data_IF_978727450207
#
_entry.id   IF_978727450207
#
_cell.length_a   1.000
_cell.length_b   1.000
_cell.length_c   1.000
_cell.angle_alpha   90.00
_cell.angle_beta   90.00
_cell.angle_gamma   90.00
#
_symmetry.space_group_name_H-M   'P 1'
#
loop_
_entity.id
_entity.type
_entity.pdbx_description
1 polymer ?
#
# COMPACT_ATOMS: atom_id res chain seq x y z
N UNK A 1 81.21 -15.63 -12.29
CA UNK A 1 81.57 -16.79 -12.90
C UNK A 1 80.51 -17.36 -13.02
N UNK A 2 80.22 -17.77 -13.72
CA UNK A 2 79.99 -17.93 -15.20
C UNK A 2 78.74 -17.88 -16.29
N UNK A 3 79.15 -16.69 -17.26
CA UNK A 3 79.25 -17.40 -18.25
C UNK A 3 77.98 -18.40 -19.67
N UNK A 4 77.31 -17.03 -19.92
CA UNK A 4 76.88 -17.24 -21.69
C UNK A 4 76.95 -18.04 -22.46
N UNK A 5 76.09 -18.29 -23.21
CA UNK A 5 75.90 -19.05 -24.56
C UNK A 5 75.76 -20.06 -24.79
N UNK A 6 74.30 -20.35 -25.84
CA UNK A 6 74.77 -21.04 -27.43
C UNK A 6 73.29 -20.88 -27.96
N UNK A 7 73.87 -20.13 -29.29
CA UNK A 7 72.89 -19.86 -30.41
C UNK A 7 72.92 -21.40 -31.00
N UNK A 8 71.84 -22.04 -31.79
CA UNK A 8 71.39 -22.53 -32.61
C UNK A 8 70.33 -22.20 -33.92
N UNK A 9 70.55 -21.51 -34.88
CA UNK A 9 69.69 -21.28 -35.88
C UNK A 9 69.47 -22.72 -37.00
N UNK A 10 68.06 -23.14 -36.83
CA UNK A 10 67.97 -23.63 -38.30
C UNK A 10 66.57 -22.89 -38.91
N UNK A 11 66.40 -23.30 -40.22
CA UNK A 11 65.59 -22.97 -41.06
C UNK A 11 64.90 -24.11 -41.62
N UNK A 12 63.64 -24.22 -41.22
CA UNK A 12 63.34 -25.56 -42.19
C UNK A 12 61.91 -24.71 -42.86
N UNK A 13 61.50 -24.61 -44.42
CA UNK A 13 60.52 -23.88 -44.96
C UNK A 13 59.19 -25.34 -45.18
N UNK A 14 57.52 -23.85 -45.06
CA UNK A 14 57.21 -24.39 -45.63
C UNK A 14 56.19 -25.62 -45.85
N UNK A 15 54.96 -25.66 -45.27
CA UNK A 15 53.63 -26.16 -45.94
C UNK A 15 52.61 -25.35 -45.44
N UNK A 16 51.82 -24.45 -46.79
CA UNK A 16 50.53 -23.73 -46.48
C UNK A 16 49.78 -24.70 -47.08
N UNK A 17 48.39 -25.23 -46.74
CA UNK A 17 47.60 -25.61 -46.39
C UNK A 17 46.37 -24.89 -46.01
N UNK A 18 45.83 -23.76 -46.51
CA UNK A 18 44.41 -23.05 -46.42
C UNK A 18 43.62 -24.15 -46.30
N UNK A 19 42.82 -23.80 -45.05
CA UNK A 19 41.50 -24.12 -44.46
C UNK A 19 40.54 -23.25 -43.93
N UNK A 20 40.13 -22.83 -45.01
CA UNK A 20 38.59 -21.82 -44.56
C UNK A 20 37.21 -22.68 -43.83
N UNK A 21 37.85 -22.28 -42.56
CA UNK A 21 36.56 -22.55 -41.67
C UNK A 21 35.90 -21.53 -41.53
N UNK A 22 34.35 -21.73 -41.51
CA UNK A 22 33.73 -20.08 -41.52
C UNK A 22 33.63 -19.93 -40.02
N UNK A 23 33.59 -18.35 -39.23
CA UNK A 23 33.69 -17.87 -38.52
C UNK A 23 32.48 -17.47 -38.80
N UNK A 24 31.89 -18.38 -37.76
CA UNK A 24 30.10 -18.40 -37.20
C UNK A 24 30.22 -17.24 -36.16
N UNK A 25 29.46 -15.91 -35.75
CA UNK A 25 29.71 -15.55 -34.90
C UNK A 25 28.97 -15.60 -33.66
N UNK A 26 30.30 -15.87 -32.96
CA UNK A 26 29.35 -15.96 -31.25
C UNK A 26 29.36 -14.61 -30.70
N UNK A 27 28.09 -14.07 -30.59
CA UNK A 27 27.61 -12.83 -29.77
C UNK A 27 28.43 -13.09 -28.44
N UNK A 28 28.89 -12.21 -27.97
CA UNK A 28 30.33 -12.14 -26.77
C UNK A 28 28.88 -11.72 -26.20
N UNK A 29 28.53 -12.40 -25.13
CA UNK A 29 27.83 -12.15 -24.02
C UNK A 29 26.29 -13.32 -23.39
N UNK A 30 26.77 -14.44 -23.75
CA UNK A 30 25.54 -15.60 -23.41
C UNK A 30 26.04 -16.06 -22.78
N UNK A 31 25.53 -15.78 -20.87
CA UNK A 31 26.11 -16.98 -19.65
C UNK A 31 25.61 -17.53 -20.09
N UNK A 32 26.38 -19.02 -19.86
CA UNK A 32 25.60 -20.42 -19.85
C UNK A 32 24.72 -20.57 -19.76
N UNK A 33 23.28 -21.05 -20.18
CA UNK A 33 22.41 -21.55 -19.32
C UNK A 33 21.08 -22.52 -20.45
N UNK A 34 20.63 -23.45 -19.74
CA UNK A 34 19.97 -24.27 -20.69
C UNK A 34 18.27 -24.01 -20.93
N UNK A 35 18.06 -24.24 -22.14
CA UNK A 35 16.03 -23.90 -22.64
C UNK A 35 15.55 -25.11 -22.48
N UNK A 36 14.31 -24.97 -21.75
CA UNK A 36 13.35 -26.02 -21.53
C UNK A 36 12.03 -25.77 -22.40
N UNK A 37 12.08 -26.13 -23.65
CA UNK A 37 10.46 -26.00 -24.29
C UNK A 37 9.86 -27.61 -24.39
N UNK A 38 8.25 -27.58 -23.62
CA UNK A 38 7.80 -28.63 -23.29
C UNK A 38 7.52 -29.55 -24.23
N UNK A 39 7.32 -28.64 -26.12
CA UNK A 39 6.79 -29.00 -26.91
C UNK A 39 7.51 -30.18 -27.31
N UNK A 40 8.72 -29.85 -26.98
CA UNK A 40 10.10 -31.01 -28.05
C UNK A 40 9.97 -30.34 -28.84
N UNK A 41 9.73 -29.05 -29.50
CA UNK A 41 10.12 -28.95 -31.04
C UNK A 41 11.49 -28.04 -30.69
N UNK A 42 12.10 -27.97 -31.76
CA UNK A 42 13.23 -26.79 -32.26
C UNK A 42 12.80 -25.72 -32.20
N UNK A 43 13.79 -24.55 -31.05
CA UNK A 43 13.69 -23.30 -30.99
C UNK A 43 13.94 -22.98 -32.46
N UNK A 44 12.55 -21.91 -33.48
CA UNK A 44 13.03 -20.94 -34.21
C UNK A 44 12.74 -19.73 -34.56
N UNK A 45 12.26 -19.07 -32.99
CA UNK A 45 12.17 -17.64 -33.00
C UNK A 45 12.96 -17.79 -31.24
N UNK A 46 12.92 -16.36 -30.75
CA UNK A 46 12.83 -16.17 -29.71
C UNK A 46 12.89 -14.19 -28.86
N UNK A 47 12.19 -14.51 -27.38
CA UNK A 47 12.42 -13.36 -27.07
C UNK A 47 13.78 -12.81 -26.54
N UNK A 48 14.46 -11.36 -26.45
CA UNK A 48 15.72 -11.21 -25.94
C UNK A 48 15.44 -9.54 -25.36
N UNK A 49 16.35 -9.85 -23.77
CA UNK A 49 16.19 -8.81 -23.09
C UNK A 49 17.43 -8.44 -22.20
N UNK A 50 16.91 -7.85 -20.90
CA UNK A 50 18.07 -7.72 -20.04
C UNK A 50 16.84 -7.88 -18.70
N UNK A 51 17.72 -8.14 -17.55
CA UNK A 51 16.91 -7.91 -16.35
C UNK A 51 17.73 -7.15 -15.66
N UNK A 52 16.89 -6.11 -14.87
CA UNK A 52 17.63 -5.53 -13.88
C UNK A 52 16.89 -4.85 -12.32
N UNK A 53 17.45 -5.18 -11.19
CA UNK A 53 16.67 -4.74 -9.62
C UNK A 53 17.44 -3.45 -9.29
N UNK A 54 17.44 -3.03 -8.24
CA UNK A 54 17.01 -1.57 -7.66
C UNK A 54 18.14 -1.78 -6.45
N UNK A 55 18.45 -2.80 -5.91
CA UNK A 55 18.66 -2.95 -4.72
C UNK A 55 20.51 -3.12 -5.23
N UNK A 56 21.55 -2.71 -4.15
CA UNK A 56 22.87 -2.54 -4.23
C UNK A 56 23.72 -4.18 -3.80
N UNK A 57 22.71 -5.52 -4.14
CA UNK A 57 23.26 -6.18 -3.36
C UNK A 57 24.30 -7.13 -5.13
N UNK A 58 24.67 -8.09 -4.72
CA UNK A 58 25.70 -8.87 -5.43
C UNK A 58 24.75 -10.20 -5.11
N UNK A 59 24.73 -10.75 -6.52
CA UNK A 59 23.97 -12.34 -6.61
C UNK A 59 24.94 -13.25 -6.10
N UNK A 60 24.53 -14.32 -5.43
CA UNK A 60 25.65 -15.50 -4.78
C UNK A 60 26.00 -16.16 -6.24
N UNK A 61 27.44 -16.97 -6.09
CA UNK A 61 28.27 -17.55 -6.89
C UNK A 61 26.97 -19.08 -6.91
N UNK A 62 26.46 -19.38 -7.80
CA UNK A 62 25.00 -20.58 -7.99
C UNK A 62 24.18 -20.15 -8.10
N UNK A 63 24.22 -18.94 -7.85
CA UNK A 63 22.42 -18.15 -8.20
C UNK A 63 22.35 -18.36 -10.08
N UNK A 64 21.06 -18.30 -10.06
CA UNK A 64 20.22 -18.61 -11.21
C UNK A 64 19.31 -18.03 -11.64
N UNK A 65 19.14 -16.93 -12.98
CA UNK A 65 18.20 -16.49 -13.54
C UNK A 65 17.10 -17.36 -14.04
N UNK A 66 16.00 -17.61 -13.82
CA UNK A 66 15.06 -18.71 -14.73
C UNK A 66 14.03 -17.17 -15.72
N UNK A 67 13.85 -17.18 -16.63
CA UNK A 67 13.18 -16.57 -17.76
C UNK A 67 12.19 -17.36 -18.19
N UNK A 68 11.01 -17.38 -17.95
CA UNK A 68 9.79 -17.80 -18.58
C UNK A 68 8.62 -17.42 -19.35
N UNK A 69 8.89 -17.98 -20.68
CA UNK A 69 7.64 -17.54 -21.77
C UNK A 69 5.75 -18.55 -21.40
N UNK A 70 5.40 -17.92 -21.07
CA UNK A 70 3.64 -17.94 -20.33
C UNK A 70 2.58 -17.67 -21.45
N UNK A 71 1.59 -18.27 -21.62
CA UNK A 71 0.70 -17.71 -22.31
C UNK A 71 -0.56 -17.27 -21.03
N UNK A 72 -0.79 -16.09 -21.21
CA UNK A 72 -1.27 -15.20 -20.35
C UNK A 72 -2.69 -14.58 -20.67
N UNK A 73 -3.61 -15.81 -21.92
CA UNK A 73 -4.36 -15.48 -22.49
C UNK A 73 -5.97 -15.20 -21.44
N UNK A 74 -5.78 -16.15 -20.57
CA UNK A 74 -6.99 -16.23 -19.90
C UNK A 74 -6.19 -15.77 -18.17
N UNK A 75 -7.14 -15.34 -17.44
CA UNK A 75 -6.79 -14.28 -16.13
C UNK A 75 -7.13 -14.90 -15.13
N UNK A 76 -7.56 -16.25 -15.23
CA UNK A 76 -8.26 -16.58 -14.16
C UNK A 76 -7.88 -18.45 -14.20
N UNK A 77 -6.86 -18.66 -15.08
CA UNK A 77 -5.90 -20.31 -15.13
C UNK A 77 -4.76 -20.48 -15.04
N UNK A 78 -4.36 -21.40 -14.99
CA UNK A 78 -2.83 -21.42 -14.51
C UNK A 78 -1.73 -21.58 -15.95
N UNK A 79 -0.98 -19.77 -16.03
CA UNK A 79 -0.57 -19.88 -17.13
C UNK A 79 0.21 -20.96 -17.61
N UNK A 80 0.17 -21.71 -19.00
CA UNK A 80 1.14 -22.78 -19.53
C UNK A 80 2.01 -22.55 -19.86
N UNK A 81 3.22 -23.41 -19.47
CA UNK A 81 4.62 -22.47 -20.11
C UNK A 81 4.85 -22.96 -21.36
N UNK A 82 5.42 -22.00 -22.23
CA UNK A 82 5.90 -22.04 -23.54
C UNK A 82 7.39 -22.67 -23.75
N UNK A 83 7.89 -22.02 -23.01
CA UNK A 83 9.86 -22.46 -22.80
C UNK A 83 10.23 -21.16 -21.80
N UNK A 84 11.17 -21.78 -20.85
CA UNK A 84 11.86 -21.78 -19.66
C UNK A 84 13.46 -21.28 -20.54
N UNK A 85 14.23 -20.65 -20.33
CA UNK A 85 15.90 -20.52 -20.03
C UNK A 85 15.92 -20.27 -18.34
N UNK A 86 16.84 -21.11 -18.62
CA UNK A 86 17.57 -20.95 -16.99
C UNK A 86 19.17 -20.62 -17.10
N UNK A 87 19.64 -19.65 -16.42
CA UNK A 87 20.77 -18.92 -16.71
C UNK A 87 21.79 -19.40 -15.36
N UNK A 88 22.16 -19.86 -15.41
CA UNK A 88 23.46 -20.55 -14.07
C UNK A 88 24.36 -19.30 -14.00
N UNK A 89 24.92 -18.75 -13.22
CA UNK A 89 25.98 -17.54 -12.58
C UNK A 89 25.83 -17.02 -13.23
N UNK A 90 24.53 -16.06 -13.37
CA UNK A 90 24.27 -15.29 -14.25
C UNK A 90 25.33 -13.62 -14.16
N UNK A 91 25.76 -13.65 -12.98
CA UNK A 91 26.85 -12.19 -13.06
C UNK A 91 25.89 -11.16 -12.44
N UNK A 92 26.43 -9.94 -12.56
CA UNK A 92 25.96 -8.70 -12.76
C UNK A 92 24.20 -7.81 -13.23
N UNK A 93 24.10 -7.13 -12.80
CA UNK A 93 22.61 -6.83 -13.42
C UNK A 93 23.20 -5.73 -14.23
N UNK A 94 22.97 -5.19 -15.43
CA UNK A 94 21.42 -5.56 -16.12
C UNK A 94 21.87 -7.55 -16.66
N UNK A 95 21.01 -8.18 -16.69
CA UNK A 95 21.60 -9.20 -16.58
C UNK A 95 21.17 -9.95 -18.47
N UNK A 96 21.83 -10.25 -19.29
CA UNK A 96 21.21 -10.80 -20.35
C UNK A 96 20.57 -11.58 -21.00
N UNK A 97 19.38 -11.81 -21.67
CA UNK A 97 18.51 -13.37 -21.45
C UNK A 97 18.06 -13.54 -22.87
N UNK A 98 18.07 -14.82 -23.51
CA UNK A 98 17.47 -14.95 -24.84
C UNK A 98 16.40 -16.39 -24.78
N UNK A 99 15.26 -15.91 -24.40
CA UNK A 99 14.22 -17.73 -24.30
C UNK A 99 13.89 -18.27 -26.12
N UNK A 100 14.52 -18.77 -26.37
CA UNK A 100 14.04 -19.20 -27.38
C UNK A 100 12.48 -20.38 -27.38
N UNK A 101 11.86 -20.11 -28.46
CA UNK A 101 10.52 -20.89 -29.11
C UNK A 101 10.48 -21.38 -30.19
N UNK A 102 9.72 -22.45 -30.12
CA UNK A 102 8.68 -22.55 -31.55
C UNK A 102 7.75 -21.94 -31.95
N UNK A 103 8.02 -21.00 -33.07
CA UNK A 103 6.56 -20.45 -33.57
C UNK A 103 5.06 -21.42 -33.77
N UNK A 104 5.45 -22.84 -33.80
CA UNK A 104 4.24 -23.45 -33.85
C UNK A 104 3.56 -23.65 -32.36
N UNK A 105 4.01 -23.36 -31.36
CA UNK A 105 3.89 -23.79 -30.25
C UNK A 105 2.67 -21.99 -29.65
N UNK A 106 2.99 -21.24 -31.02
CA UNK A 106 2.17 -19.64 -30.65
C UNK A 106 0.68 -19.85 -31.15
N UNK A 107 0.08 -19.15 -30.74
CA UNK A 107 -2.02 -18.73 -31.33
C UNK A 107 -1.33 -17.27 -31.61
N UNK A 108 -1.76 -16.86 -33.08
CA UNK A 108 -2.01 -15.51 -32.98
C UNK A 108 -2.71 -14.73 -32.28
N UNK A 109 -3.66 -15.04 -31.81
CA UNK A 109 -4.50 -14.67 -30.93
C UNK A 109 -4.42 -14.55 -29.08
N UNK A 110 -3.16 -15.55 -29.15
CA UNK A 110 -3.21 -15.67 -27.79
C UNK A 110 -2.39 -14.04 -26.84
N UNK A 111 -2.14 -13.96 -25.44
CA UNK A 111 -1.08 -13.21 -25.01
C UNK A 111 0.10 -14.22 -24.66
N UNK A 112 0.84 -13.62 -24.69
CA UNK A 112 2.09 -14.49 -24.10
C UNK A 112 2.91 -13.19 -23.52
N UNK A 113 3.62 -13.44 -22.26
CA UNK A 113 3.98 -12.73 -21.23
C UNK A 113 5.01 -13.51 -20.71
N UNK A 114 6.13 -12.52 -19.79
CA UNK A 114 7.63 -13.06 -19.79
C UNK A 114 7.30 -13.14 -18.11
N UNK A 115 8.30 -14.42 -17.48
CA UNK A 115 8.01 -14.31 -15.70
C UNK A 115 9.69 -14.34 -15.81
N UNK A 116 10.06 -13.49 -14.98
CA UNK A 116 11.40 -13.63 -14.71
C UNK A 116 11.59 -14.04 -13.08
N UNK A 117 12.33 -14.87 -12.42
CA UNK A 117 12.96 -15.05 -11.08
C UNK A 117 14.10 -15.54 -11.06
N UNK A 118 14.56 -14.64 -10.10
CA UNK A 118 16.60 -14.99 -9.85
C UNK A 118 16.08 -16.03 -8.47
N UNK A 119 16.83 -17.22 -8.75
CA UNK A 119 17.02 -17.91 -7.09
C UNK A 119 17.78 -17.95 -6.53
N UNK A 120 18.67 -17.61 -5.44
CA UNK A 120 19.86 -18.10 -5.18
C UNK A 120 21.02 -19.47 -4.63
N UNK A 121 21.90 -19.80 -4.73
CA UNK A 121 22.97 -21.02 -4.46
C UNK A 121 21.95 -21.33 -3.03
N UNK A 122 21.12 -21.24 -2.12
CA UNK A 122 20.49 -21.90 -1.35
C UNK A 122 19.27 -21.93 -1.09
N UNK A 123 18.61 -21.82 -2.78
CA UNK A 123 17.34 -22.63 -3.33
C UNK A 123 16.28 -21.15 -3.08
N UNK A 124 16.56 -20.23 -2.52
CA UNK A 124 15.79 -19.01 -1.65
C UNK A 124 15.47 -18.21 -3.23
N UNK A 125 13.98 -17.82 -3.79
CA UNK A 125 13.73 -16.83 -4.32
C UNK A 125 14.07 -15.38 -4.03
N UNK A 126 14.79 -14.94 -4.80
CA UNK A 126 15.35 -13.71 -4.10
C UNK A 126 14.79 -12.41 -5.05
N UNK A 127 14.43 -12.52 -6.54
CA UNK A 127 13.60 -12.33 -7.12
C UNK A 127 12.92 -12.18 -8.35
N UNK A 128 11.75 -11.36 -8.23
CA UNK A 128 10.79 -11.98 -9.19
C UNK A 128 10.33 -10.40 -10.07
N UNK A 129 9.55 -10.75 -11.39
CA UNK A 129 9.25 -8.94 -12.05
C UNK A 129 7.62 -8.93 -11.26
N UNK A 130 7.06 -8.02 -10.62
CA UNK A 130 5.55 -7.76 -9.90
C UNK A 130 4.33 -7.26 -11.57
N UNK A 131 5.53 -7.03 -12.77
CA UNK A 131 4.16 -5.99 -14.21
C UNK A 131 4.62 -6.87 -15.16
N UNK A 132 3.43 -7.21 -15.57
CA UNK A 132 3.61 -8.00 -16.73
C UNK A 132 3.90 -6.95 -17.88
N UNK A 133 5.16 -8.15 -18.65
CA UNK A 133 5.62 -7.82 -20.02
C UNK A 133 5.59 -8.83 -21.11
N UNK A 134 4.40 -7.98 -21.70
CA UNK A 134 3.91 -8.67 -22.76
C UNK A 134 4.56 -8.60 -24.30
N UNK A 135 4.84 -9.87 -24.46
CA UNK A 135 5.90 -10.12 -25.87
C UNK A 135 4.98 -11.02 -26.73
N UNK A 136 6.06 -11.45 -28.24
CA UNK A 136 5.22 -11.80 -29.45
C UNK A 136 4.15 -11.54 -30.05
N UNK A 137 2.94 -11.58 -29.78
CA UNK A 137 1.76 -11.62 -30.22
C UNK A 137 1.58 -9.91 -30.22
N UNK A 138 0.36 -9.91 -30.86
CA UNK A 138 -0.56 -8.21 -30.70
C UNK A 138 0.34 -6.64 -30.99
N UNK A 139 1.46 -7.06 -31.63
CA UNK A 139 2.30 -6.14 -31.84
C UNK A 139 3.34 -5.62 -30.59
N UNK A 140 3.48 -6.56 -29.33
CA UNK A 140 3.91 -6.40 -28.48
C UNK A 140 5.86 -6.48 -29.07
N UNK A 141 6.81 -6.58 -28.27
CA UNK A 141 8.25 -6.61 -28.66
C UNK A 141 8.64 -7.66 -28.63
N UNK A 142 9.62 -8.10 -29.53
CA UNK A 142 10.18 -9.20 -28.95
C UNK A 142 11.18 -9.36 -27.89
N UNK A 143 11.81 -7.94 -27.59
CA UNK A 143 12.75 -7.02 -27.22
C UNK A 143 12.54 -6.33 -25.69
N UNK A 144 12.82 -6.82 -24.65
CA UNK A 144 11.96 -6.06 -23.36
C UNK A 144 13.57 -5.85 -22.15
N UNK A 145 12.90 -4.65 -21.21
CA UNK A 145 13.72 -4.79 -20.40
C UNK A 145 13.25 -4.79 -19.32
N UNK A 146 13.20 -5.40 -18.48
CA UNK A 146 12.42 -5.80 -17.33
C UNK A 146 12.82 -5.71 -15.69
N UNK A 147 12.49 -4.74 -15.22
CA UNK A 147 12.41 -4.58 -13.78
C UNK A 147 12.49 -5.70 -12.70
N UNK A 148 13.03 -6.17 -11.98
CA UNK A 148 12.64 -6.89 -10.84
C UNK A 148 12.94 -6.82 -9.72
N UNK A 149 11.98 -6.91 -8.64
CA UNK A 149 11.39 -6.50 -7.24
C UNK A 149 12.33 -7.91 -6.22
N UNK A 150 12.75 -7.25 -5.10
CA UNK A 150 13.15 -7.96 -4.22
C UNK A 150 11.69 -8.74 -3.31
N UNK A 151 12.07 -10.56 -3.13
CA UNK A 151 11.19 -11.00 -2.70
C UNK A 151 11.72 -11.96 -1.20
N UNK A 152 13.09 -12.15 -1.43
CA UNK A 152 13.91 -12.63 -0.49
C UNK A 152 15.48 -11.77 -0.67
N UNK A 153 15.89 -11.35 0.46
CA UNK A 153 17.02 -11.08 0.74
C UNK A 153 18.03 -11.97 1.40
N UNK A 154 19.25 -11.83 1.03
CA UNK A 154 20.92 -12.55 1.45
C UNK A 154 20.29 -13.11 3.15
N UNK A 155 20.76 -13.84 3.66
CA UNK A 155 20.77 -14.67 4.57
C UNK A 155 21.60 -13.85 6.00
N UNK A 156 23.50 -13.45 4.88
CA UNK A 156 23.44 -12.48 5.60
C UNK A 156 23.74 -11.24 6.32
N UNK A 157 22.40 -10.71 5.36
CA UNK A 157 22.16 -9.08 5.81
C UNK A 157 21.12 -10.16 7.24
N UNK A 158 20.27 -10.70 6.91
CA UNK A 158 19.77 -10.93 8.02
C UNK A 158 20.62 -11.24 9.25
N UNK A 159 21.54 -11.94 9.43
CA UNK A 159 22.70 -12.37 10.30
C UNK A 159 23.50 -11.50 10.95
N UNK A 160 24.31 -10.46 9.77
CA UNK A 160 25.18 -9.61 10.35
C UNK A 160 23.87 -7.96 10.92
N UNK A 161 22.76 -8.31 10.68
CA UNK A 161 21.61 -7.70 11.39
C UNK A 161 22.16 -7.71 12.94
N UNK A 162 22.27 -8.66 13.42
CA UNK A 162 21.95 -9.15 14.77
C UNK A 162 20.46 -9.52 14.73
N UNK A 163 19.92 -9.89 15.81
CA UNK A 163 18.37 -9.87 16.13
C UNK A 163 17.57 -8.74 15.64
N UNK A 164 18.31 -7.47 14.88
CA UNK A 164 17.39 -6.04 14.49
C UNK A 164 17.28 -5.91 13.68
N UNK A 165 16.88 -6.54 12.76
CA UNK A 165 16.54 -6.54 11.42
C UNK A 165 15.21 -5.93 11.19
N UNK A 166 14.71 -5.20 12.71
CA UNK A 166 13.44 -4.76 12.91
C UNK A 166 13.75 -3.62 13.59
N UNK A 167 14.27 -2.63 12.58
CA UNK A 167 14.29 -1.20 12.13
C UNK A 167 12.90 -0.63 12.54
N UNK A 168 12.30 -0.65 13.64
CA UNK A 168 11.06 -0.33 14.17
C UNK A 168 10.64 1.34 13.46
N UNK A 169 9.46 1.24 12.46
CA UNK A 169 9.35 2.46 11.39
C UNK A 169 8.33 2.97 12.28
N UNK A 170 8.18 4.49 12.34
CA UNK A 170 6.62 4.63 12.85
C UNK A 170 5.86 5.27 12.15
N UNK A 171 4.57 3.78 11.59
CA UNK A 171 3.74 3.81 11.05
C UNK A 171 2.25 4.52 11.42
N UNK A 172 1.70 5.91 10.99
CA UNK A 172 0.55 6.43 11.09
C UNK A 172 -0.40 5.47 11.55
N UNK A 173 -1.30 5.19 12.84
CA UNK A 173 -2.65 4.46 12.86
C UNK A 173 -3.57 5.14 12.05
N UNK A 174 -4.66 4.71 11.56
CA UNK A 174 -5.76 4.83 10.72
C UNK A 174 -6.90 4.61 11.91
N UNK A 175 -7.51 5.98 12.54
CA UNK A 175 -8.29 6.03 13.05
C UNK A 175 -9.87 5.35 12.82
N UNK A 176 -10.15 4.53 13.73
CA UNK A 176 -11.37 3.61 13.50
C UNK A 176 -12.66 5.17 14.57
N UNK A 177 -12.19 5.55 15.32
CA UNK A 177 -13.22 6.68 15.90
C UNK A 177 -12.46 7.74 16.51
N UNK A 178 -12.96 8.73 16.90
CA UNK A 178 -12.32 9.39 17.75
C UNK A 178 -13.10 10.65 18.71
N UNK A 179 -13.08 11.01 20.07
CA UNK A 179 -14.22 11.60 21.21
C UNK A 179 -13.46 12.43 21.90
N UNK A 180 -14.16 13.57 22.39
CA UNK A 180 -13.59 14.05 23.02
C UNK A 180 -14.20 13.64 24.22
N UNK A 181 -13.58 13.65 25.77
CA UNK A 181 -13.54 13.21 27.09
C UNK A 181 -13.45 14.25 27.92
N UNK A 182 -14.72 14.90 28.31
CA UNK A 182 -14.53 15.64 29.17
C UNK A 182 -13.75 15.68 30.56
N UNK A 183 -12.81 16.68 31.15
CA UNK A 183 -12.17 16.47 32.03
C UNK A 183 -12.37 17.91 32.93
N UNK A 184 -11.80 17.73 34.20
CA UNK A 184 -11.98 18.62 35.42
C UNK A 184 -11.71 20.10 35.00
N UNK A 185 -10.14 20.47 34.28
CA UNK A 185 -9.60 21.33 33.52
C UNK A 185 -9.11 21.46 32.04
N UNK A 186 -8.91 20.21 31.67
CA UNK A 186 -8.93 20.32 30.37
C UNK A 186 -9.58 18.81 29.82
N UNK A 187 -10.05 18.81 28.55
CA UNK A 187 -10.59 17.55 27.72
C UNK A 187 -9.04 16.79 27.55
N UNK A 188 -9.72 15.62 27.64
CA UNK A 188 -8.81 14.13 26.85
C UNK A 188 -9.36 13.78 25.55
N UNK A 189 -8.26 13.41 24.86
CA UNK A 189 -9.23 13.14 23.29
C UNK A 189 -8.52 11.41 23.39
N UNK A 190 -10.16 10.83 23.24
CA UNK A 190 -9.98 9.26 22.68
C UNK A 190 -10.01 9.10 21.29
N UNK A 191 -8.85 8.29 21.04
CA UNK A 191 -8.82 7.79 19.59
C UNK A 191 -8.93 6.09 19.34
N UNK A 192 -10.03 5.67 18.97
CA UNK A 192 -9.96 3.71 18.64
C UNK A 192 -8.75 3.75 17.45
N UNK A 193 -8.59 2.84 17.62
CA UNK A 193 -7.55 2.20 16.61
C UNK A 193 -7.28 0.77 16.46
N UNK A 194 -7.37 0.15 15.31
CA UNK A 194 -6.77 -1.42 15.01
C UNK A 194 -5.01 -1.80 15.47
N UNK A 195 -4.84 -2.83 16.40
CA UNK A 195 -3.13 -2.71 16.09
C UNK A 195 -3.41 -4.48 15.60
N UNK A 196 -2.18 -4.73 15.03
CA UNK A 196 -2.19 -6.11 15.42
C UNK A 196 -1.31 -6.66 16.91
N UNK A 197 -2.16 -8.20 16.54
CA UNK A 197 -1.25 -8.63 17.90
C UNK A 197 -0.27 -9.72 17.75
N UNK A 198 -0.22 -9.93 16.52
CA UNK A 198 0.84 -11.08 15.95
C UNK A 198 2.34 -10.55 16.72
N UNK A 199 3.10 -11.47 17.15
CA UNK A 199 4.24 -10.94 18.00
C UNK A 199 5.42 -10.75 16.92
N UNK A 200 6.02 -9.51 16.80
CA UNK A 200 6.87 -8.58 16.19
C UNK A 200 6.43 -7.81 15.20
N UNK A 201 4.86 -7.54 15.22
CA UNK A 201 4.11 -6.73 13.97
C UNK A 201 3.56 -5.71 14.56
N UNK A 202 3.82 -4.70 16.05
CA UNK A 202 3.17 -3.44 16.11
C UNK A 202 3.73 -3.31 17.51
N UNK A 203 3.94 -2.74 18.05
CA UNK A 203 3.92 -2.09 19.30
C UNK A 203 3.42 -0.23 19.51
N UNK A 204 3.11 0.41 20.50
CA UNK A 204 2.90 1.64 20.54
C UNK A 204 4.24 2.49 20.06
N UNK A 205 3.81 3.46 19.26
CA UNK A 205 4.83 4.69 18.67
C UNK A 205 4.76 6.03 19.32
N UNK A 206 4.76 7.01 18.67
CA UNK A 206 4.77 8.12 19.59
C UNK A 206 3.09 8.68 19.21
N UNK A 207 2.73 9.16 20.07
CA UNK A 207 1.42 10.25 20.60
C UNK A 207 2.31 11.30 20.71
N UNK A 208 0.64 12.41 19.68
CA UNK A 208 0.84 13.85 20.37
C UNK A 208 -0.27 14.38 19.60
N UNK A 209 -0.94 15.22 20.65
CA UNK A 209 -2.11 16.34 20.48
C UNK A 209 -1.29 17.70 20.42
N UNK A 210 -2.10 18.48 19.58
CA UNK A 210 -2.10 20.17 19.38
C UNK A 210 -3.15 20.37 19.39
N UNK A 211 -3.35 21.73 19.58
CA UNK A 211 -4.44 22.41 18.95
C UNK A 211 -4.19 23.69 17.77
N UNK A 212 -4.18 23.07 16.54
CA UNK A 212 -3.90 24.17 15.78
C UNK A 212 -4.93 24.96 15.35
N UNK A 213 -5.22 26.42 15.84
CA UNK A 213 -6.70 26.83 15.21
C UNK A 213 -7.79 26.51 15.47
N UNK A 214 -8.50 25.87 14.80
CA UNK A 214 -10.16 25.12 14.57
C UNK A 214 -9.40 23.74 14.59
N UNK A 215 -8.13 23.28 14.83
CA UNK A 215 -8.47 21.43 14.56
C UNK A 215 -7.38 21.18 15.80
N UNK A 216 -8.00 20.20 16.01
CA UNK A 216 -7.55 19.21 17.52
C UNK A 216 -6.62 17.94 16.23
N UNK A 217 -5.53 18.56 16.29
CA UNK A 217 -4.59 17.27 15.69
C UNK A 217 -3.75 16.48 16.30
N UNK A 218 -4.01 15.56 16.80
CA UNK A 218 -3.59 14.47 16.81
C UNK A 218 -2.62 13.25 16.11
N UNK A 219 -1.13 12.72 16.01
CA UNK A 219 -0.16 12.50 15.73
C UNK A 219 -0.05 11.04 16.57
N UNK A 220 -0.43 9.87 15.85
CA UNK A 220 -0.67 8.48 17.01
C UNK A 220 0.11 7.68 15.80
N UNK A 221 0.99 6.56 16.16
CA UNK A 221 1.84 6.02 15.58
C UNK A 221 2.04 4.45 15.95
N UNK A 222 2.17 3.76 15.13
CA UNK A 222 2.43 2.44 15.74
C UNK A 222 3.94 2.10 15.50
N UNK A 223 4.96 1.20 16.22
CA UNK A 223 6.08 1.02 15.72
C UNK A 223 5.96 -0.42 15.16
N UNK A 224 5.91 -0.23 13.67
CA UNK A 224 5.96 -1.39 12.79
C UNK A 224 7.24 -1.78 12.49
N UNK A 225 7.91 -3.28 11.59
CA UNK A 225 8.78 -3.66 11.11
C UNK A 225 8.45 -2.42 9.46
N UNK A 226 9.56 -2.58 9.12
CA UNK A 226 9.49 -2.10 7.64
C UNK A 226 8.46 -2.87 6.78
N UNK A 227 8.07 -2.05 5.80
CA UNK A 227 7.00 -2.39 4.88
C UNK A 227 7.39 -3.47 3.75
N UNK A 228 7.42 -4.66 4.59
CA UNK A 228 8.78 -5.63 3.29
C UNK A 228 7.20 -6.85 2.70
N UNK A 229 7.81 -7.47 1.10
CA UNK A 229 6.93 -7.58 0.29
C UNK A 229 6.42 -9.42 0.79
N UNK A 230 7.44 -9.42 2.23
CA UNK A 230 7.36 -11.14 2.56
C UNK A 230 7.02 -11.09 4.36
N UNK A 231 6.46 -9.61 4.89
CA UNK A 231 5.93 -8.80 5.73
C UNK A 231 5.22 -10.35 6.81
N UNK A 232 5.48 -10.61 7.90
CA UNK A 232 4.94 -11.09 8.97
C UNK A 232 3.02 -10.92 8.76
N UNK A 233 2.13 -12.23 8.39
CA UNK A 233 0.92 -11.70 8.11
C UNK A 233 0.19 -10.28 9.40
N UNK A 234 0.64 -9.40 9.35
CA UNK A 234 0.61 -8.65 10.68
C UNK A 234 -1.15 -8.47 10.43
N UNK A 235 -2.27 -8.64 9.97
CA UNK A 235 -3.10 -8.23 9.78
C UNK A 235 -4.33 -9.71 9.72
N UNK A 236 -3.52 -11.15 10.27
CA UNK A 236 -4.00 -12.14 10.31
C UNK A 236 -4.88 -11.97 12.13
N UNK A 237 -4.73 -10.93 12.95
CA UNK A 237 -4.99 -11.03 13.72
C UNK A 237 -4.55 -9.69 14.51
N UNK A 238 -5.53 -9.06 14.86
CA UNK A 238 -5.93 -7.27 15.15
C UNK A 238 -6.77 -7.55 16.25
N UNK A 239 -6.62 -6.82 16.92
CA UNK A 239 -7.31 -6.09 18.69
C UNK A 239 -7.72 -4.32 18.39
N UNK A 240 -8.59 -4.14 18.71
CA UNK A 240 -9.44 -2.63 19.01
C UNK A 240 -8.38 -2.15 20.74
N UNK A 241 -7.52 -0.89 20.05
CA UNK A 241 -6.68 -0.20 21.35
C UNK A 241 -7.42 0.97 21.50
N UNK A 242 -7.38 1.76 22.28
CA UNK A 242 -7.67 3.15 22.24
C UNK A 242 -5.89 4.30 23.05
N UNK A 243 -5.93 5.12 22.44
CA UNK A 243 -4.86 6.32 22.76
C UNK A 243 -5.88 7.43 23.77
N UNK A 244 -5.16 8.18 24.53
CA UNK A 244 -6.07 8.93 25.63
C UNK A 244 -5.17 10.12 25.62
N UNK A 245 -5.09 11.35 25.18
CA UNK A 245 -4.41 12.35 25.37
C UNK A 245 -4.89 13.38 25.16
N UNK A 246 -4.16 13.78 26.31
CA UNK A 246 -4.98 15.29 27.17
C UNK A 246 -5.12 16.71 26.10
N UNK A 247 -5.38 17.08 25.77
CA UNK A 247 -5.55 18.11 25.18
C UNK A 247 -5.13 19.53 25.68
N UNK A 248 -4.50 20.25 25.03
CA UNK A 248 -3.07 20.91 25.55
C UNK A 248 -3.53 22.64 25.54
N UNK A 249 -4.62 22.34 25.92
CA UNK A 249 -5.59 24.21 25.91
C UNK A 249 -6.79 23.79 26.18
N UNK A 250 -7.62 24.78 26.68
CA UNK A 250 -8.88 25.03 27.08
C UNK A 250 -9.44 25.74 25.44
N UNK A 251 -10.44 24.28 25.51
CA UNK A 251 -11.41 24.87 23.95
C UNK A 251 -12.11 26.02 24.30
N UNK A 252 -12.04 27.06 23.32
CA UNK A 252 -12.61 28.20 23.23
C UNK A 252 -14.44 27.58 23.12
N UNK A 253 -15.03 28.51 24.16
CA UNK A 253 -16.77 28.16 24.21
C UNK A 253 -17.45 28.39 22.92
N UNK A 254 -18.24 27.64 21.93
CA UNK A 254 -18.83 27.89 21.10
C UNK A 254 -18.14 28.27 19.70
N UNK A 255 -16.92 27.84 19.50
CA UNK A 255 -16.00 27.59 18.39
C UNK A 255 -15.61 26.38 18.42
N UNK A 256 -16.32 25.89 16.83
CA UNK A 256 -16.10 24.72 16.20
C UNK A 256 -15.03 24.14 16.14
N UNK A 257 -14.28 22.65 16.84
CA UNK A 257 -13.16 22.31 16.14
C UNK A 257 -13.18 20.90 15.01
N UNK A 258 -12.74 21.12 14.32
CA UNK A 258 -11.95 19.65 13.70
C UNK A 258 -11.30 18.76 14.61
N UNK A 259 -11.16 17.56 14.27
CA UNK A 259 -10.68 16.34 15.27
C UNK A 259 -10.05 15.97 13.89
N UNK A 260 -9.08 15.84 14.21
CA UNK A 260 -7.76 15.51 12.77
C UNK A 260 -6.72 14.37 13.25
N UNK A 261 -7.00 13.37 12.65
CA UNK A 261 -6.36 12.01 13.52
C UNK A 261 -5.46 11.58 12.21
N UNK A 262 -3.78 11.58 11.72
CA UNK A 262 -2.89 11.14 11.20
C UNK A 262 -3.61 12.21 9.66
N UNK A 263 -4.31 13.02 9.47
CA UNK A 263 -4.31 14.18 8.70
C UNK A 263 -5.76 13.75 7.98
N UNK A 264 -6.77 12.35 8.75
CA UNK A 264 -8.09 12.25 8.24
C UNK A 264 -8.86 13.49 9.63
N UNK A 265 -9.84 13.48 8.89
CA UNK A 265 -10.85 14.21 10.11
C UNK A 265 -12.10 12.88 10.51
N UNK A 266 -12.07 12.62 11.60
CA UNK A 266 -12.75 11.43 12.26
C UNK A 266 -13.78 12.32 13.24
N UNK A 267 -14.22 13.75 13.61
CA UNK A 267 -14.61 13.93 14.77
C UNK A 267 -15.10 15.79 14.15
N UNK A 268 -15.93 16.72 14.96
CA UNK A 268 -15.73 18.12 14.96
C UNK A 268 -16.74 18.55 16.25
N UNK A 269 -16.62 18.61 17.38
CA UNK A 269 -17.21 19.14 18.31
C UNK A 269 -17.03 21.02 18.69
N UNK A 270 -18.05 21.31 19.68
CA UNK A 270 -18.50 22.75 19.54
C UNK A 270 -18.96 22.23 21.08
N UNK A 271 -17.72 22.84 22.37
CA UNK A 271 -17.65 23.18 23.51
C UNK A 271 -18.99 24.12 23.57
N UNK A 272 -19.68 23.82 24.98
CA UNK A 272 -21.20 24.75 25.42
C UNK A 272 -20.78 25.44 25.30
N UNK A 273 -21.40 27.24 24.62
CA UNK A 273 -21.57 28.22 24.56
C UNK A 273 -21.87 28.60 26.63
N UNK A 274 -20.85 29.64 27.02
CA UNK A 274 -21.22 30.08 28.54
C UNK A 274 -22.49 29.89 29.25
N UNK A 275 -23.59 30.77 28.41
CA UNK A 275 -24.72 31.28 28.53
C UNK A 275 -26.00 29.89 28.06
N UNK A 276 -25.45 28.98 27.82
CA UNK A 276 -26.32 27.70 27.81
C UNK A 276 -26.77 27.44 29.19
N UNK A 277 -25.56 27.33 29.79
CA UNK A 277 -25.38 27.04 31.32
C UNK A 277 -25.17 25.14 31.46
N UNK A 278 -25.67 24.57 32.50
CA UNK A 278 -25.55 23.00 32.64
C UNK A 278 -25.99 22.14 31.73
N UNK A 279 -25.58 21.58 30.07
CA UNK A 279 -26.18 20.86 29.21
C UNK A 279 -25.56 19.78 29.38
N UNK A 280 -26.11 18.84 29.01
CA UNK A 280 -25.90 17.32 28.27
C UNK A 280 -26.07 17.16 26.64
N UNK A 281 -25.31 16.12 26.27
CA UNK A 281 -25.27 15.25 24.85
C UNK A 281 -26.59 14.68 24.34
N UNK A 282 -26.90 15.28 23.35
CA UNK A 282 -27.96 14.01 22.93
C UNK A 282 -27.90 14.47 21.58
N UNK A 283 -28.70 13.00 21.03
CA UNK A 283 -28.52 12.88 19.27
C UNK A 283 -29.21 14.09 18.85
N UNK A 284 -28.73 14.15 17.53
CA UNK A 284 -29.60 15.50 16.99
C UNK A 284 -30.62 14.20 15.94
N UNK A 285 -31.63 15.44 16.35
CA UNK A 285 -32.83 14.83 14.83
C UNK A 285 -32.49 14.75 13.89
N UNK A 286 -32.87 14.10 13.17
CA UNK A 286 -32.27 13.92 11.43
C UNK A 286 -33.29 14.62 10.53
N UNK A 287 -33.30 15.03 10.16
CA UNK A 287 -34.55 15.66 9.31
C UNK A 287 -34.49 15.19 7.28
N UNK A 288 -33.09 15.57 7.76
CA UNK A 288 -32.75 15.03 6.22
C UNK A 288 -31.03 14.84 5.65
N UNK A 289 -30.88 13.66 4.91
CA UNK A 289 -29.52 13.91 5.05
C UNK A 289 -28.98 13.23 3.37
N UNK A 290 -28.47 13.96 2.81
CA UNK A 290 -27.60 13.66 1.74
C UNK A 290 -25.90 13.61 1.57
N UNK A 291 -25.56 12.40 0.17
CA UNK A 291 -24.51 12.11 0.27
C UNK A 291 -23.87 12.84 -1.28
N UNK A 292 -23.00 13.34 -1.22
CA UNK A 292 -22.44 14.01 -2.65
C UNK A 292 -21.06 14.39 -2.82
N UNK A 293 -20.27 14.25 -3.55
CA UNK A 293 -19.01 14.03 -4.25
C UNK A 293 -18.41 15.59 -3.99
N UNK A 294 -17.60 15.68 -3.36
CA UNK A 294 -16.86 17.11 -3.23
C UNK A 294 -16.73 17.65 -4.01
N UNK A 295 -17.12 18.94 -4.42
CA UNK A 295 -16.75 19.90 -4.86
C UNK A 295 -15.64 20.45 -5.56
N UNK A 296 -14.60 19.70 -6.86
CA UNK A 296 -13.01 19.97 -6.86
C UNK A 296 -11.91 19.39 -6.46
N UNK A 297 -13.05 17.93 -5.47
CA UNK A 297 -11.70 16.80 -5.49
C UNK A 297 -12.62 15.52 -5.61
N UNK A 298 -12.28 14.96 -6.82
CA UNK A 298 -12.64 13.78 -7.49
C UNK A 298 -12.26 12.45 -6.58
N UNK A 299 -12.94 12.03 -6.27
CA UNK A 299 -13.11 10.75 -5.52
C UNK A 299 -13.48 11.21 -3.83
N UNK A 300 -13.23 12.17 -3.63
CA UNK A 300 -14.22 12.70 -2.11
C UNK A 300 -15.24 12.86 -2.18
N UNK A 301 -15.77 12.58 -0.94
CA UNK A 301 -17.76 12.21 -0.48
C UNK A 301 -17.43 13.22 1.19
N UNK A 302 -18.95 13.93 0.65
CA UNK A 302 -19.61 14.59 2.04
C UNK A 302 -20.94 14.10 2.37
N UNK A 303 -21.37 13.97 3.67
CA UNK A 303 -22.65 13.88 3.88
C UNK A 303 -23.29 15.63 4.47
N UNK A 304 -24.02 15.98 3.84
CA UNK A 304 -24.88 17.04 4.06
C UNK A 304 -26.03 16.47 5.27
N UNK A 305 -26.50 17.11 6.10
CA UNK A 305 -27.15 16.71 7.20
C UNK A 305 -27.78 17.98 7.94
N UNK A 306 -29.20 18.09 7.45
CA UNK A 306 -30.32 19.26 8.03
C UNK A 306 -30.65 18.08 9.40
N UNK A 307 -30.56 18.77 10.61
CA UNK A 307 -30.79 18.16 12.20
C UNK A 307 -32.18 19.93 12.36
N UNK A 308 -32.79 19.62 13.36
CA UNK A 308 -34.17 20.41 14.14
C UNK A 308 -33.89 20.01 15.65
N UNK A 309 -33.57 21.10 16.13
CA UNK A 309 -33.24 20.61 17.28
C UNK A 309 -34.37 20.44 18.33
N UNK A 310 -34.75 19.97 19.02
CA UNK A 310 -35.73 19.48 19.82
C UNK A 310 -36.18 20.14 20.61
N UNK A 311 -35.26 21.28 21.27
CA UNK A 311 -35.67 22.57 22.09
C UNK A 311 -35.29 24.22 21.48
N UNK A 312 -35.62 25.15 21.88
CA UNK A 312 -35.36 26.19 21.17
C UNK A 312 -33.77 26.77 21.58
N UNK A 313 -33.45 27.71 20.73
CA UNK A 313 -31.76 27.96 20.73
C UNK A 313 -31.25 29.05 21.86
N UNK A 314 -32.33 29.41 23.03
CA UNK A 314 -31.83 29.08 24.49
C UNK A 314 -31.20 28.10 24.83
N UNK A 315 -32.02 26.75 24.44
CA UNK A 315 -31.29 25.54 25.38
C UNK A 315 -31.08 24.52 24.92
N UNK A 316 -31.20 24.96 23.63
CA UNK A 316 -30.06 24.50 22.36
C UNK A 316 -28.99 24.84 21.42
N UNK A 317 -27.77 24.09 21.59
CA UNK A 317 -26.69 24.42 20.81
C UNK A 317 -26.05 23.30 19.68
N UNK A 318 -26.01 23.71 17.91
CA UNK A 318 -24.85 22.76 17.83
C UNK A 318 -23.68 22.22 18.77
N UNK A 319 -23.75 20.55 19.08
CA UNK A 319 -22.15 20.15 19.26
C UNK A 319 -21.42 19.95 18.11
N UNK A 320 -21.58 18.42 17.00
CA UNK A 320 -21.02 18.69 16.04
C UNK A 320 -21.28 16.96 15.38
N UNK A 321 -20.33 16.12 15.02
CA UNK A 321 -20.28 15.06 14.70
C UNK A 321 -18.97 14.14 15.10
N UNK A 322 -19.32 12.63 15.27
CA UNK A 322 -18.25 11.43 15.20
C UNK A 322 -18.56 10.57 13.78
N UNK A 323 -17.21 10.39 13.36
CA UNK A 323 -17.30 9.62 12.46
C UNK A 323 -16.68 8.02 12.88
N UNK A 324 -17.43 6.97 13.12
CA UNK A 324 -16.75 5.54 13.23
C UNK A 324 -16.29 4.60 11.81
N UNK A 325 -15.77 3.55 12.02
CA UNK A 325 -15.30 3.37 10.55
C UNK A 325 -15.05 2.41 11.19
N UNK A 326 -15.81 1.11 11.60
CA UNK A 326 -15.16 -0.22 12.39
C UNK A 326 -15.42 -1.38 11.40
N UNK A 327 -16.16 -0.64 9.96
CA UNK A 327 -16.52 -1.67 9.46
C UNK A 327 -15.98 -1.18 7.99
N UNK A 328 -15.45 -1.92 7.04
CA UNK A 328 -14.86 -1.32 5.57
C UNK A 328 -15.20 -0.96 4.62
N UNK A 329 -17.06 -1.85 4.72
CA UNK A 329 -18.14 -0.62 3.81
C UNK A 329 -18.89 0.06 4.48
N UNK A 330 -19.42 -0.01 5.84
CA UNK A 330 -20.02 0.64 6.84
C UNK A 330 -19.71 1.76 7.43
N UNK A 331 -20.03 3.07 7.16
CA UNK A 331 -19.35 4.28 7.85
C UNK A 331 -20.84 4.93 8.84
N UNK A 332 -20.49 4.71 10.51
CA UNK A 332 -21.51 5.57 11.46
C UNK A 332 -20.98 6.98 11.59
N UNK A 333 -22.03 8.06 11.18
CA UNK A 333 -21.99 9.32 11.69
C UNK A 333 -22.63 9.55 13.23
N UNK A 334 -22.04 9.72 14.08
CA UNK A 334 -22.96 10.18 14.92
C UNK A 334 -23.49 11.67 15.27
N UNK A 335 -24.34 12.44 14.95
CA UNK A 335 -24.71 13.65 14.97
C UNK A 335 -25.30 14.38 16.56
N UNK A 336 -24.92 15.47 16.83
CA UNK A 336 -25.00 15.56 18.53
C UNK A 336 -25.26 17.06 18.69
N UNK A 337 -25.94 17.39 19.52
CA UNK A 337 -26.07 18.49 20.07
C UNK A 337 -26.16 18.99 21.86
N UNK A 338 -25.66 20.22 22.29
CA UNK A 338 -26.13 20.42 23.74
C UNK A 338 -27.52 21.08 23.98
N UNK A 339 -27.98 20.13 25.08
CA UNK A 339 -29.38 20.33 25.38
C UNK A 339 -29.24 20.74 26.73
N UNK A 340 -30.20 21.57 27.56
CA UNK A 340 -30.70 22.24 28.67
C UNK A 340 -30.96 20.90 29.55
N UNK A 341 -30.24 20.61 30.16
CA UNK A 341 -30.46 19.68 30.97
C UNK A 341 -31.40 19.63 32.55
N UNK A 342 -31.75 20.77 32.66
CA UNK A 342 -33.21 20.87 32.97
C UNK A 342 -34.08 21.13 32.15
N UNK A 343 -35.14 20.23 32.55
CA UNK A 343 -36.40 19.87 31.72
C UNK A 343 -37.35 20.99 32.13
N UNK A 344 -37.23 21.52 33.41
CA UNK A 344 -38.47 23.19 33.30
C UNK A 344 -37.72 24.35 33.18
N UNK A 345 -36.74 23.74 31.90
CA UNK A 345 -35.91 25.24 31.49
C UNK A 345 -36.64 26.18 30.82
N UNK A 346 -37.17 27.43 30.82
CA UNK A 346 -38.15 28.50 29.99
C UNK A 346 -36.86 28.53 28.78
N UNK A 347 -37.31 27.77 27.35
CA UNK A 347 -36.28 27.95 26.49
C UNK A 347 -37.25 29.26 25.18
N UNK A 348 -36.20 29.59 24.20
CA UNK A 348 -36.89 30.27 23.02
C UNK A 348 -38.41 29.56 22.58
N UNK A 349 -38.96 30.34 21.63
CA UNK A 349 -40.24 29.50 21.21
C UNK A 349 -39.50 28.93 19.54
N UNK A 350 -38.50 29.01 19.62
CA UNK A 350 -38.06 28.69 18.03
C UNK A 350 -37.51 27.03 18.21
N UNK A 351 -37.52 27.00 16.75
CA UNK A 351 -37.00 25.55 16.49
C UNK A 351 -35.75 25.63 15.50
N UNK A 352 -34.28 25.64 15.94
CA UNK A 352 -33.18 26.30 14.79
C UNK A 352 -33.32 24.92 14.56
N UNK A 353 -32.90 25.13 12.87
CA UNK A 353 -32.32 23.92 11.69
C UNK A 353 -31.00 23.93 11.55
N UNK A 354 -30.07 23.56 11.86
CA UNK A 354 -28.61 23.10 11.79
C UNK A 354 -28.31 22.26 10.44
N UNK A 355 -27.54 23.02 9.72
CA UNK A 355 -26.63 22.10 8.71
C UNK A 355 -25.38 22.09 9.24
N UNK A 356 -24.93 20.59 8.65
CA UNK A 356 -23.67 19.67 9.38
C UNK A 356 -23.34 18.93 7.83
N UNK A 357 -22.00 19.58 7.55
CA UNK A 357 -21.19 19.01 6.40
C UNK A 357 -19.81 18.10 7.02
N UNK A 358 -20.68 16.60 6.70
CA UNK A 358 -19.24 15.94 7.55
C UNK A 358 -18.78 15.18 6.24
N UNK A 359 -17.28 15.25 6.26
CA UNK A 359 -16.71 14.91 5.60
C UNK A 359 -16.09 13.31 5.69
N UNK A 360 -16.73 12.81 4.38
CA UNK A 360 -16.39 11.26 4.18
C UNK A 360 -15.21 10.95 3.74
N UNK A 361 -14.45 11.68 3.21
CA UNK A 361 -13.02 11.70 3.10
C UNK A 361 -12.82 11.05 1.56
N UNK A 362 -11.63 10.40 1.21
CA UNK A 362 -11.60 9.34 -0.08
C UNK A 362 -11.03 8.05 0.28
N UNK A 363 -10.67 7.43 -1.30
CA UNK A 363 -9.85 5.85 -0.97
C UNK A 363 -11.11 5.05 -0.86
N UNK A 364 -12.00 5.10 -1.40
CA UNK A 364 -13.33 4.05 -1.72
C UNK A 364 -12.84 3.44 -3.22
N UNK A 365 -13.74 2.29 -2.53
CA UNK A 365 -13.12 1.34 -4.17
C UNK A 365 -14.25 1.70 -5.13
N UNK A 366 -13.74 2.07 -6.24
CA UNK A 366 -14.38 2.29 -7.63
C UNK A 366 -14.98 0.86 -7.69
N UNK A 367 -16.54 0.98 -7.35
CA UNK A 367 -17.68 0.23 -7.92
C UNK A 367 -18.22 -0.64 -6.52
N UNK A 368 -17.95 -0.01 -5.43
CA UNK A 368 -18.27 -0.89 -4.60
C UNK A 368 -19.28 0.10 -3.34
N UNK A 369 -20.23 -0.11 -3.68
CA UNK A 369 -21.30 0.70 -2.76
C UNK A 369 -21.10 0.72 -0.95
N UNK A 370 -21.32 2.24 -0.43
CA UNK A 370 -21.23 2.17 0.84
C UNK A 370 -22.15 2.37 1.71
N UNK A 371 -22.30 1.75 2.57
CA UNK A 371 -23.55 1.87 3.98
C UNK A 371 -22.66 3.50 4.54
N UNK A 372 -23.98 4.61 4.60
CA UNK A 372 -23.94 5.81 5.85
C UNK A 372 -25.27 5.46 6.66
N UNK A 373 -24.57 5.30 8.05
CA UNK A 373 -25.62 5.35 8.94
C UNK A 373 -25.73 6.34 9.91
N UNK A 374 -26.83 7.16 10.44
CA UNK A 374 -26.78 8.34 10.98
C UNK A 374 -27.35 8.35 12.19
N UNK A 375 -26.72 8.34 13.34
CA UNK A 375 -27.60 8.44 14.57
C UNK A 375 -28.31 6.77 14.90
N UNK A 376 -28.17 5.89 14.08
CA UNK A 376 -28.84 4.64 14.65
C UNK A 376 -29.67 4.12 13.71
N UNK A 377 -30.48 5.46 12.66
CA UNK A 377 -31.84 5.45 12.49
C UNK A 377 -31.69 5.84 10.96
N UNK A 378 -30.98 6.47 10.23
CA UNK A 378 -30.93 7.38 8.89
C UNK A 378 -30.33 6.60 8.38
N UNK A 379 -30.09 5.88 7.28
CA UNK A 379 -29.05 5.07 6.27
C UNK A 379 -29.15 5.09 5.02
N UNK A 380 -28.40 5.58 4.44
CA UNK A 380 -27.94 6.49 3.17
C UNK A 380 -26.74 5.33 2.03
N UNK A 381 -26.31 5.78 0.93
CA UNK A 381 -25.59 4.98 -0.16
C UNK A 381 -25.00 5.37 -0.73
N UNK A 382 -23.94 5.13 -0.77
CA UNK A 382 -23.23 5.91 -2.40
C UNK A 382 -22.28 4.63 -3.02
N UNK A 383 -22.25 4.44 -4.74
CA UNK A 383 -21.24 4.10 -5.19
C UNK A 383 -20.04 4.27 -5.44
N UNK A 384 -19.22 4.14 -4.69
CA UNK A 384 -17.37 5.22 -5.29
C UNK A 384 -17.13 5.42 -7.25
N UNK A 385 -17.06 6.50 -7.10
CA UNK A 385 -17.09 6.75 -8.82
C UNK A 385 -15.75 6.47 -9.38
#
# INVERSE_FOLDING_TARGET
MWMLRRVALQLAAGVALAAAAAACGDDPGSAPGSLEIPSGREPDASVRGSVTYRERITLTPGARLVVELRETSYADAAAPLIARQTISDPGQVPIAFRVGYSQDDIDPRGTYSLQAAIVESDGRLAFTNDTAYDVVTRGNPDRVEMLLVLVEPPPELLAAAGSDWRGWVEVPVVANRANLIPGEAEPYLRVDYYQSTVEGCARPGSQSVAVEGDEIVARITLQQPPPTPWAIPCDERVVELDAVERVPAPLEPGRTYRVVVNGRVTAAVTPPAPGLGHSALGESPVESAEIEAAVGAPGEYRLRVLTRLPRGSSCSQENGYEIRRGDPERIEVVITHHEVADPAAACTADSPVVETLVPLGSGFERGVEYRVEINGAVTRSFVAR
#
